data_IF_875773057375
#
_entry.id   IF_875773057375
#
_cell.length_a   1.000
_cell.length_b   1.000
_cell.length_c   1.000
_cell.angle_alpha   90.00
_cell.angle_beta   90.00
_cell.angle_gamma   90.00
#
_symmetry.space_group_name_H-M   'P 1'
#
loop_
_entity.id
_entity.type
_entity.pdbx_description
1 polymer ?
#
# COMPACT_ATOMS: atom_id res chain seq x y z
N UNK A 1 -4.95 -15.97 -67.23
CA UNK A 1 -5.73 -15.17 -65.63
C UNK A 1 -5.59 -15.70 -64.53
N UNK A 2 -3.94 -16.56 -64.68
CA UNK A 2 -3.53 -17.16 -63.23
C UNK A 2 -2.28 -16.08 -62.03
N UNK A 3 -1.94 -15.08 -63.35
CA UNK A 3 -0.99 -14.45 -62.78
C UNK A 3 -1.25 -13.08 -61.85
N UNK A 4 -2.58 -12.37 -62.64
CA UNK A 4 -3.24 -11.45 -62.09
C UNK A 4 -3.69 -11.58 -60.73
N UNK A 5 -4.52 -12.76 -60.50
CA UNK A 5 -5.17 -13.36 -58.98
C UNK A 5 -3.87 -13.06 -57.96
N UNK A 6 -2.84 -13.76 -58.39
CA UNK A 6 -1.71 -13.53 -57.28
C UNK A 6 -0.97 -12.30 -56.89
N UNK A 7 -1.13 -11.35 -57.74
CA UNK A 7 -0.85 -9.81 -57.39
C UNK A 7 -1.35 -9.27 -56.35
N UNK A 8 -3.25 -9.45 -56.20
CA UNK A 8 -3.83 -8.86 -55.42
C UNK A 8 -4.22 -9.70 -54.31
N UNK A 9 -3.39 -11.10 -54.06
CA UNK A 9 -3.28 -11.70 -52.91
C UNK A 9 -1.87 -10.76 -52.16
N UNK A 10 -0.81 -10.33 -52.46
CA UNK A 10 -0.02 -10.33 -52.31
C UNK A 10 -0.07 -8.94 -51.15
N UNK A 11 -0.67 -8.08 -52.12
CA UNK A 11 -0.89 -6.98 -51.62
C UNK A 11 -2.16 -6.99 -50.35
N UNK A 12 -3.27 -7.55 -50.39
CA UNK A 12 -4.16 -7.76 -49.40
C UNK A 12 -3.47 -8.05 -47.87
N UNK A 13 -2.46 -8.62 -48.12
CA UNK A 13 -1.69 -9.65 -47.25
C UNK A 13 -1.23 -8.73 -46.24
N UNK A 14 -0.30 -7.31 -46.61
CA UNK A 14 0.30 -6.43 -46.29
C UNK A 14 -0.53 -5.48 -45.42
N UNK A 15 -1.77 -5.10 -45.40
CA UNK A 15 -2.37 -4.28 -45.01
C UNK A 15 -3.21 -4.74 -43.47
N UNK A 16 -2.69 -5.68 -43.34
CA UNK A 16 -2.91 -6.16 -42.02
C UNK A 16 -1.74 -6.71 -40.86
N UNK A 17 -0.60 -5.96 -40.78
CA UNK A 17 0.15 -6.28 -39.99
C UNK A 17 0.92 -4.84 -39.43
N UNK A 18 -0.05 -3.48 -39.13
CA UNK A 18 0.01 -2.61 -37.77
C UNK A 18 -1.30 -2.55 -37.41
N UNK A 19 -1.74 -3.55 -36.16
CA UNK A 19 -2.01 -2.72 -34.55
C UNK A 19 -1.67 -3.63 -33.79
N UNK A 20 -0.24 -3.76 -33.17
CA UNK A 20 0.29 -4.25 -32.03
C UNK A 20 -0.19 -3.72 -31.20
N UNK A 21 -1.71 -3.23 -30.21
CA UNK A 21 -1.94 -2.32 -29.38
C UNK A 21 -1.18 -2.97 -28.02
N UNK A 22 -0.09 -2.53 -27.96
CA UNK A 22 1.06 -2.80 -26.92
C UNK A 22 -0.10 -2.71 -25.60
N UNK A 23 -0.45 -3.57 -24.95
CA UNK A 23 -1.18 -3.12 -23.97
C UNK A 23 0.17 -3.49 -22.79
N UNK A 24 0.58 -1.56 -22.62
CA UNK A 24 1.04 -1.35 -21.57
C UNK A 24 0.68 -1.85 -20.31
N UNK A 25 1.09 -3.08 -19.52
CA UNK A 25 0.85 -3.90 -18.05
C UNK A 25 0.93 -2.73 -17.21
N UNK A 26 0.05 -3.39 -16.18
CA UNK A 26 -0.38 -1.77 -15.17
C UNK A 26 0.64 -0.78 -14.66
N UNK A 27 -0.11 0.20 -14.61
CA UNK A 27 0.76 1.66 -14.03
C UNK A 27 0.99 0.52 -12.86
N UNK A 28 2.44 0.33 -12.66
CA UNK A 28 3.11 0.23 -11.34
C UNK A 28 2.53 1.69 -10.27
N UNK A 29 1.82 1.71 -9.78
CA UNK A 29 1.08 2.01 -8.63
C UNK A 29 2.27 2.25 -7.78
N UNK A 30 2.85 2.82 -7.60
CA UNK A 30 3.79 3.35 -6.77
C UNK A 30 3.20 3.46 -5.68
N UNK A 31 3.44 2.57 -4.62
CA UNK A 31 2.51 2.57 -3.51
C UNK A 31 2.70 3.72 -2.69
N UNK A 32 1.48 4.53 -2.56
CA UNK A 32 1.53 5.74 -1.49
C UNK A 32 1.69 5.15 -0.33
N UNK A 33 3.13 6.15 0.04
CA UNK A 33 3.84 6.40 1.24
C UNK A 33 3.16 7.17 2.19
N UNK A 34 2.58 6.90 3.44
CA UNK A 34 2.74 7.49 4.44
C UNK A 34 3.95 7.93 4.56
N UNK A 35 3.87 9.59 5.09
CA UNK A 35 4.83 10.64 5.61
C UNK A 35 4.60 10.39 7.08
N UNK A 36 5.98 10.62 7.86
CA UNK A 36 6.23 9.88 9.42
C UNK A 36 6.35 11.50 9.75
N UNK A 37 5.07 11.87 11.04
CA UNK A 37 4.84 12.50 11.66
C UNK A 37 5.72 12.64 12.66
N UNK A 38 5.32 12.14 13.75
CA UNK A 38 5.49 12.05 14.99
C UNK A 38 5.10 10.75 15.52
N UNK A 39 5.90 10.68 17.21
CA UNK A 39 5.79 9.63 17.58
C UNK A 39 5.25 9.97 19.28
N UNK A 40 4.26 9.20 20.12
CA UNK A 40 3.74 9.70 21.41
C UNK A 40 4.09 8.55 22.17
N UNK A 41 3.92 8.11 23.41
CA UNK A 41 3.90 7.54 24.49
C UNK A 41 2.73 6.83 24.09
N UNK A 42 3.02 5.09 24.34
CA UNK A 42 1.94 4.57 24.48
C UNK A 42 1.51 3.65 25.76
N UNK A 43 2.42 4.22 27.08
CA UNK A 43 1.33 4.50 28.18
C UNK A 43 2.08 3.13 28.79
N UNK A 44 2.57 2.23 27.68
CA UNK A 44 3.12 0.65 28.23
C UNK A 44 4.76 0.68 27.80
N UNK A 45 5.72 0.33 28.61
CA UNK A 45 6.78 0.51 28.36
C UNK A 45 7.16 -0.82 27.00
N UNK A 46 7.79 -0.20 26.24
CA UNK A 46 8.86 -1.31 24.92
C UNK A 46 7.26 -0.94 23.95
N UNK A 47 6.75 -0.11 23.53
CA UNK A 47 5.56 0.63 22.92
C UNK A 47 5.65 1.61 22.50
N UNK A 48 5.73 2.25 21.03
CA UNK A 48 5.39 3.60 20.88
C UNK A 48 3.94 3.35 20.00
N UNK A 49 3.80 4.79 19.59
CA UNK A 49 2.12 5.40 18.75
C UNK A 49 2.68 6.01 18.00
N UNK A 50 2.85 5.51 16.63
CA UNK A 50 3.49 6.59 15.35
C UNK A 50 2.24 7.41 14.45
N UNK A 51 2.30 8.57 14.33
CA UNK A 51 1.37 9.51 13.77
C UNK A 51 2.27 9.46 12.47
N UNK A 52 1.26 8.88 11.45
CA UNK A 52 1.88 8.84 10.02
C UNK A 52 0.93 9.54 9.26
N UNK A 53 1.20 10.45 8.31
CA UNK A 53 0.00 11.03 6.71
C UNK A 53 0.09 10.97 5.87
N UNK A 54 -1.12 10.45 5.22
CA UNK A 54 -1.06 10.18 3.64
C UNK A 54 -1.33 11.35 3.32
N UNK A 55 -0.94 12.49 2.34
CA UNK A 55 -1.31 13.20 1.66
C UNK A 55 -2.04 13.04 0.60
N UNK A 56 -2.22 11.62 -0.33
CA UNK A 56 -2.87 11.85 -1.20
C UNK A 56 -4.66 11.59 -0.58
N UNK A 57 -4.63 10.85 0.64
CA UNK A 57 -5.96 10.84 0.76
C UNK A 57 -6.83 11.82 1.75
N UNK A 58 -5.29 12.34 2.58
CA UNK A 58 -6.20 13.25 3.49
C UNK A 58 -6.18 13.04 4.68
N UNK A 59 -5.51 11.51 5.23
CA UNK A 59 -5.76 10.66 6.16
C UNK A 59 -4.44 10.70 7.01
N UNK A 60 -4.74 10.71 8.61
CA UNK A 60 -3.68 10.22 9.24
C UNK A 60 -3.98 9.12 10.16
N UNK A 61 -2.84 8.11 10.31
CA UNK A 61 -2.92 6.96 11.21
C UNK A 61 -2.12 7.11 12.11
N UNK A 62 -2.09 6.57 13.04
CA UNK A 62 -1.82 6.22 14.12
C UNK A 62 -1.11 4.64 14.61
N UNK A 63 -0.20 4.31 14.57
CA UNK A 63 0.50 3.16 14.27
C UNK A 63 0.94 2.81 15.57
N UNK A 64 0.19 1.76 16.62
CA UNK A 64 0.97 1.04 17.52
C UNK A 64 2.24 0.36 17.29
N UNK A 65 2.79 0.14 17.79
CA UNK A 65 3.89 -0.87 17.44
C UNK A 65 5.08 -1.15 18.76
N UNK A 66 5.67 -2.33 18.97
CA UNK A 66 6.41 -2.38 20.16
C UNK A 66 7.95 -1.87 19.22
N UNK A 67 8.53 -1.41 20.55
CA UNK A 67 9.78 -0.90 20.42
C UNK A 67 10.97 -2.03 19.36
N UNK A 68 10.59 -3.47 19.80
CA UNK A 68 11.31 -3.91 19.20
C UNK A 68 10.53 -5.15 18.31
N UNK A 69 10.92 -5.25 17.07
CA UNK A 69 9.74 -6.23 16.07
C UNK A 69 10.89 -7.79 16.40
N UNK A 70 10.09 -8.61 17.05
CA UNK A 70 10.64 -10.16 17.52
C UNK A 70 10.66 -10.65 15.82
N UNK A 71 11.19 -11.87 15.99
CA UNK A 71 11.23 -12.41 14.55
C UNK A 71 11.91 -13.68 15.26
N UNK A 72 10.65 -14.89 14.58
CA UNK A 72 11.10 -16.09 15.01
C UNK A 72 11.40 -17.26 13.69
N UNK A 73 12.18 -17.97 13.62
CA UNK A 73 12.82 -18.99 12.46
C UNK A 73 11.59 -20.00 12.16
N UNK A 74 10.70 -19.93 11.20
CA UNK A 74 10.29 -21.14 11.24
C UNK A 74 10.20 -21.49 9.85
N UNK A 75 10.60 -22.89 9.93
CA UNK A 75 11.18 -23.64 8.37
C UNK A 75 12.23 -22.80 7.07
N UNK A 76 12.93 -22.31 8.13
CA UNK A 76 14.06 -21.78 7.53
C UNK A 76 14.06 -20.08 6.85
N UNK A 77 12.53 -19.90 7.19
CA UNK A 77 12.34 -18.48 7.07
C UNK A 77 11.75 -17.98 8.13
N UNK A 78 12.83 -16.40 8.25
CA UNK A 78 12.12 -15.20 9.36
C UNK A 78 10.68 -14.80 8.96
N UNK A 79 9.84 -14.89 10.31
CA UNK A 79 8.82 -14.54 9.97
C UNK A 79 8.25 -13.78 11.44
N UNK A 80 7.61 -12.92 11.10
CA UNK A 80 7.54 -12.08 12.36
C UNK A 80 6.39 -12.37 13.18
N UNK A 81 6.50 -12.09 14.53
CA UNK A 81 5.80 -12.66 15.69
C UNK A 81 4.71 -12.28 15.46
N UNK A 82 3.62 -12.70 15.81
CA UNK A 82 2.16 -11.88 15.09
C UNK A 82 2.02 -11.48 16.46
N UNK A 83 2.21 -11.37 17.74
CA UNK A 83 2.16 -10.13 18.72
C UNK A 83 2.71 -8.87 18.88
N UNK A 84 3.63 -9.27 17.75
CA UNK A 84 4.32 -7.81 17.50
C UNK A 84 4.20 -7.02 16.58
N UNK A 85 3.03 -7.64 15.51
CA UNK A 85 1.68 -6.73 14.89
C UNK A 85 1.06 -5.56 15.83
N UNK A 86 1.61 -4.37 15.65
CA UNK A 86 0.85 -3.61 17.12
C UNK A 86 -0.78 -2.88 16.32
N UNK A 87 -1.36 -2.24 16.53
CA UNK A 87 -2.58 -2.04 15.98
C UNK A 87 -2.50 -0.64 15.20
N UNK A 88 -3.19 -0.56 14.39
CA UNK A 88 -3.45 0.97 13.06
C UNK A 88 -5.09 1.64 13.09
N UNK A 89 -4.83 2.63 13.93
CA UNK A 89 -5.87 3.44 13.29
C UNK A 89 -6.04 4.49 12.78
N UNK A 90 -7.02 4.75 11.74
CA UNK A 90 -6.91 5.78 10.48
C UNK A 90 -7.67 6.95 10.50
N UNK A 91 -7.95 8.35 10.58
CA UNK A 91 -8.66 9.13 10.56
C UNK A 91 -8.32 9.84 9.21
N UNK A 92 -9.51 10.27 8.52
CA UNK A 92 -9.53 11.82 7.48
C UNK A 92 -9.19 13.02 8.76
N UNK A 93 -8.04 13.65 8.21
CA UNK A 93 -7.77 15.11 8.87
C UNK A 93 -8.51 15.88 9.14
N UNK A 94 -9.26 16.42 8.34
CA UNK A 94 -10.31 17.45 8.75
C UNK A 94 -11.63 16.50 8.63
N UNK A 95 -11.76 15.07 9.66
CA UNK A 95 -12.63 15.20 10.60
C UNK A 95 -12.85 16.06 11.77
N UNK A 96 -13.23 17.08 12.15
CA UNK A 96 -13.60 18.22 13.17
C UNK A 96 -13.47 17.59 14.42
N UNK A 97 -13.16 16.59 14.87
CA UNK A 97 -13.41 15.75 15.88
C UNK A 97 -11.46 15.45 16.36
N UNK A 98 -10.45 16.29 15.25
CA UNK A 98 -9.36 15.32 15.38
C UNK A 98 -8.57 16.04 16.45
N UNK A 99 -8.88 17.25 17.79
CA UNK A 99 -8.75 17.36 18.94
C UNK A 99 -9.28 16.28 20.13
N UNK A 100 -9.94 15.98 19.72
CA UNK A 100 -11.15 14.99 20.88
C UNK A 100 -10.98 13.38 21.01
N UNK A 101 -9.71 12.92 19.98
CA UNK A 101 -10.32 11.75 19.75
C UNK A 101 -9.36 10.84 20.92
N UNK A 102 -10.20 10.88 22.10
CA UNK A 102 -9.24 10.60 23.72
C UNK A 102 -9.14 9.03 22.97
N UNK A 103 -7.46 8.62 23.30
CA UNK A 103 -7.97 7.60 23.81
C UNK A 103 -8.17 7.13 24.96
N UNK A 104 -9.42 6.61 24.79
CA UNK A 104 -9.52 6.33 26.04
C UNK A 104 -9.07 5.61 27.49
N UNK A 105 -8.77 6.42 28.60
CA UNK A 105 -8.18 5.45 29.32
C UNK A 105 -8.54 3.97 30.07
N UNK A 106 -7.70 2.92 29.33
CA UNK A 106 -7.92 1.76 29.99
C UNK A 106 -8.30 1.77 31.25
N UNK A 107 -9.10 1.76 31.89
CA UNK A 107 -9.96 1.65 33.70
C UNK A 107 -10.07 0.66 33.71
N UNK A 108 -8.52 0.29 34.73
CA UNK A 108 -8.13 -1.50 35.31
C UNK A 108 -9.41 -1.14 36.20
N UNK A 109 -10.23 -2.36 36.25
CA UNK A 109 -10.91 -2.58 37.87
C UNK A 109 -9.83 -3.19 38.13
#
# INVERSE_FOLDING_TARGET
MRRTFLHLLIGFLWLLSSSVFAQSSPQTSQKAQMRYVGTFEAGQPGAGIYKLYDASDDVVCYVLMPDTASRKQVDSKWVYEGNALGSISCLKANSTNSANSAISPVVRK
#
